data_IF_564954539157
#
_entry.id   IF_564954539157
#
_cell.length_a   1.000
_cell.length_b   1.000
_cell.length_c   1.000
_cell.angle_alpha   90.00
_cell.angle_beta   90.00
_cell.angle_gamma   90.00
#
_symmetry.space_group_name_H-M   'P 1'
#
loop_
_entity.id
_entity.type
_entity.pdbx_description
1 polymer ?
#
# COMPACT_ATOMS: atom_id res chain seq x y z
N UNK A 1 -4.98 -7.74 -11.56
CA UNK A 1 -6.49 -8.43 -10.99
C UNK A 1 -6.06 -9.03 -9.72
N UNK A 2 -4.56 -9.67 -9.80
CA UNK A 2 -4.47 -10.60 -8.26
C UNK A 2 -5.08 -9.88 -6.93
N UNK A 3 -4.46 -8.32 -6.77
CA UNK A 3 -4.33 -7.73 -5.39
C UNK A 3 -6.03 -7.73 -5.06
N UNK A 4 -6.57 -7.33 -5.99
CA UNK A 4 -7.75 -6.71 -5.87
C UNK A 4 -8.78 -8.55 -5.28
N UNK A 5 -8.29 -9.60 -6.06
CA UNK A 5 -8.93 -10.75 -5.27
C UNK A 5 -8.36 -10.97 -4.18
N UNK A 6 -7.29 -11.08 -3.82
CA UNK A 6 -7.50 -11.65 -2.63
C UNK A 6 -7.22 -10.48 -1.72
N UNK A 7 -7.93 -9.36 -1.63
CA UNK A 7 -8.29 -8.61 -0.65
C UNK A 7 -9.78 -8.88 -0.28
N UNK A 8 -10.96 -9.87 -1.15
CA UNK A 8 -11.27 -10.40 -0.63
C UNK A 8 -11.84 -11.26 0.31
N UNK A 9 -10.10 -12.24 0.11
CA UNK A 9 -10.67 -13.58 0.81
C UNK A 9 -9.87 -12.60 2.53
N UNK A 10 -8.78 -11.48 2.21
CA UNK A 10 -8.28 -11.21 2.98
C UNK A 10 -9.68 -10.09 4.38
N UNK A 11 -10.56 -9.61 3.36
CA UNK A 11 -11.74 -8.83 4.28
C UNK A 11 -12.55 -9.53 5.19
N UNK A 12 -12.20 -10.89 4.91
CA UNK A 12 -12.94 -12.09 6.12
C UNK A 12 -12.31 -12.49 7.37
N UNK A 13 -10.65 -12.18 6.73
CA UNK A 13 -9.59 -12.80 8.00
C UNK A 13 -9.25 -11.29 9.13
N UNK A 14 -9.47 -9.87 8.67
CA UNK A 14 -9.36 -8.78 9.18
C UNK A 14 -10.80 -8.68 9.40
N UNK A 15 -11.37 -8.02 10.30
CA UNK A 15 -12.33 -7.47 10.54
C UNK A 15 -12.49 -6.04 10.00
N UNK A 16 -12.91 -5.90 8.71
CA UNK A 16 -13.19 -4.80 8.13
C UNK A 16 -14.03 -4.39 7.73
N UNK A 17 -14.93 -5.22 8.10
CA UNK A 17 -16.76 -5.13 7.64
C UNK A 17 -17.68 -4.19 8.58
N UNK A 18 -16.49 -3.53 9.19
CA UNK A 18 -16.99 -2.19 9.97
C UNK A 18 -16.56 -0.55 9.26
N UNK A 19 -15.42 -1.01 8.50
CA UNK A 19 -15.08 0.11 7.72
C UNK A 19 -15.96 0.63 6.50
N UNK A 20 -16.21 2.12 6.27
CA UNK A 20 -17.09 2.79 5.52
C UNK A 20 -16.33 2.57 4.16
N UNK A 21 -15.28 3.17 4.25
CA UNK A 21 -14.22 3.36 2.93
C UNK A 21 -12.64 2.34 3.60
N UNK A 22 -12.60 1.84 2.56
CA UNK A 22 -10.83 1.47 2.71
C UNK A 22 -10.40 1.99 1.52
N UNK A 23 -8.60 2.41 1.65
CA UNK A 23 -7.74 2.66 0.87
C UNK A 23 -6.53 1.63 0.50
N UNK A 24 -6.34 0.90 -0.30
CA UNK A 24 -4.99 -0.06 -0.55
C UNK A 24 -4.14 0.50 -1.16
N UNK A 25 -2.74 0.36 -0.29
CA UNK A 25 -1.65 1.19 -0.95
C UNK A 25 -0.93 -0.28 -1.58
N UNK A 26 -0.65 -0.96 -3.15
CA UNK A 26 0.40 -1.33 -3.17
C UNK A 26 2.01 -0.80 -3.04
N UNK A 27 2.77 -1.78 -2.04
CA UNK A 27 4.75 -1.24 -1.61
C UNK A 27 5.33 -2.21 -2.28
N UNK A 28 6.67 -2.05 -3.10
CA UNK A 28 7.36 -3.00 -3.04
C UNK A 28 8.30 -3.06 -1.91
N UNK A 29 8.79 -4.07 -0.74
CA UNK A 29 9.81 -3.73 -0.03
C UNK A 29 11.24 -4.27 -0.90
N UNK A 30 11.99 -3.29 -0.30
CA UNK A 30 13.65 -3.79 -0.87
C UNK A 30 14.07 -3.87 0.35
N UNK A 31 15.31 -4.97 0.16
CA UNK A 31 16.23 -4.77 0.83
C UNK A 31 17.73 -4.66 1.18
N UNK A 32 17.36 -3.80 0.18
CA UNK A 32 18.86 -2.53 -0.01
C UNK A 32 17.73 -1.21 -0.46
N UNK A 33 18.56 -0.18 -0.57
CA UNK A 33 18.54 1.07 -1.04
C UNK A 33 18.76 1.59 -2.37
N UNK A 34 17.42 1.13 -3.22
CA UNK A 34 17.34 1.06 -4.68
C UNK A 34 17.73 2.21 -5.34
N UNK A 35 18.50 2.70 -6.51
CA UNK A 35 17.89 4.04 -7.29
C UNK A 35 16.75 4.32 -7.40
N UNK A 36 15.95 3.61 -7.81
CA UNK A 36 14.07 3.99 -7.98
C UNK A 36 13.14 3.89 -6.66
N UNK A 37 12.77 5.04 -7.07
CA UNK A 37 11.51 5.41 -5.46
C UNK A 37 10.21 4.81 -5.90
N UNK A 38 10.08 4.42 -7.53
CA UNK A 38 8.74 4.12 -7.98
C UNK A 38 8.48 3.17 -9.04
N UNK A 39 7.89 2.63 -9.34
CA UNK A 39 7.30 1.74 -10.51
C UNK A 39 5.67 1.86 -10.58
N UNK A 40 5.61 2.57 -11.83
CA UNK A 40 4.27 2.72 -12.36
C UNK A 40 3.13 2.88 -10.61
N UNK A 41 3.90 4.30 -10.27
CA UNK A 41 3.26 5.03 -9.24
C UNK A 41 3.13 4.14 -8.11
N UNK A 42 3.62 3.19 -8.14
CA UNK A 42 3.97 1.95 -6.89
C UNK A 42 5.51 2.18 -6.01
N UNK A 43 5.63 2.52 -4.65
CA UNK A 43 6.33 2.89 -3.86
C UNK A 43 7.29 2.17 -3.77
N UNK A 44 8.95 2.34 -3.98
CA UNK A 44 9.63 0.82 -4.01
C UNK A 44 10.45 1.93 -2.86
N UNK A 45 10.20 0.96 -1.43
CA UNK A 45 10.28 1.10 -0.03
C UNK A 45 11.41 0.51 0.71
N UNK A 46 12.86 0.67 0.84
CA UNK A 46 14.17 0.05 1.78
C UNK A 46 13.43 -0.36 3.16
N UNK A 47 13.49 -1.82 3.58
CA UNK A 47 12.80 -2.00 4.51
C UNK A 47 13.27 -1.44 6.15
N UNK A 48 14.26 -0.78 6.09
CA UNK A 48 15.20 -0.16 6.75
C UNK A 48 14.15 1.70 7.29
N UNK A 49 13.27 1.85 5.50
CA UNK A 49 13.00 3.38 6.03
C UNK A 49 11.43 3.12 5.75
N UNK A 50 11.02 1.87 5.97
CA UNK A 50 9.07 1.51 5.83
C UNK A 50 8.93 2.43 7.39
N UNK A 51 9.34 2.45 8.37
CA UNK A 51 8.57 3.53 9.32
C UNK A 51 8.44 4.93 8.86
N UNK A 52 9.61 5.71 8.15
CA UNK A 52 9.70 6.96 7.67
C UNK A 52 8.84 6.99 6.51
N UNK A 53 8.19 5.89 5.82
CA UNK A 53 7.50 6.27 4.97
C UNK A 53 6.06 6.12 5.25
N UNK A 54 5.96 5.20 6.01
CA UNK A 54 4.60 5.32 6.86
C UNK A 54 4.06 6.23 7.08
N UNK A 55 4.88 6.73 8.10
CA UNK A 55 4.24 8.31 8.87
C UNK A 55 4.39 9.61 8.00
N UNK A 56 4.66 9.65 6.74
CA UNK A 56 4.98 10.47 5.61
C UNK A 56 3.69 9.77 4.38
N UNK A 57 3.49 8.77 4.53
CA UNK A 57 2.33 8.36 3.72
C UNK A 57 0.76 9.31 3.64
N UNK A 58 0.51 9.99 4.95
CA UNK A 58 -1.01 10.68 4.57
C UNK A 58 -0.94 11.56 3.90
N UNK A 59 0.33 12.10 3.71
CA UNK A 59 0.79 13.48 2.91
C UNK A 59 0.86 13.19 1.63
N UNK A 60 0.88 12.25 0.95
CA UNK A 60 1.11 11.98 -0.32
C UNK A 60 0.17 10.59 -0.62
N UNK A 61 -0.69 10.02 0.12
CA UNK A 61 -1.76 9.03 -0.14
C UNK A 61 -2.91 9.29 -1.44
N UNK A 62 -2.60 10.36 -1.96
CA UNK A 62 -3.72 10.56 -3.40
C UNK A 62 -2.46 10.49 -4.59
N UNK A 63 -1.41 10.61 -4.25
CA UNK A 63 -0.70 10.51 -5.46
C UNK A 63 0.28 9.26 -5.57
N UNK A 64 -0.01 8.14 -4.76
CA UNK A 64 0.15 7.02 -4.74
C UNK A 64 -0.63 6.20 -6.14
N UNK A 65 -0.77 5.66 -6.35
CA UNK A 65 -1.47 3.95 -7.00
C UNK A 65 -2.01 3.42 -6.03
N UNK A 66 -3.34 3.46 -5.75
CA UNK A 66 -4.22 3.23 -4.99
C UNK A 66 -5.45 2.19 -5.06
N UNK A 67 -6.35 1.26 -4.27
CA UNK A 67 -7.15 0.93 -4.47
C UNK A 67 -8.16 1.08 -3.23
N UNK A 68 -9.15 1.68 -3.35
CA UNK A 68 -10.70 1.52 -2.75
C UNK A 68 -11.70 0.90 -2.86
N UNK A 69 -11.85 0.32 -2.20
CA UNK A 69 -12.87 -0.73 -1.46
C UNK A 69 -14.28 0.54 -0.87
N UNK A 70 -15.36 0.16 -1.42
CA UNK A 70 -16.60 1.13 -0.74
C UNK A 70 -16.91 0.54 0.43
#
# INVERSE_FOLDING_TARGET
MALAEVSQSLAGKVKWTSWSKAKFFPVVLSLTAGRFKFYNDVPIVPILQLQDFLNQLPAYANSLKHFTRP
#
